data_IF_173990776606
#
_entry.id   IF_173990776606
#
_cell.length_a   1.000
_cell.length_b   1.000
_cell.length_c   1.000
_cell.angle_alpha   90.00
_cell.angle_beta   90.00
_cell.angle_gamma   90.00
#
_symmetry.space_group_name_H-M   'P 1'
#
loop_
_entity.id
_entity.type
_entity.pdbx_description
1 polymer ?
2 water ?
#
# COMPACT_ATOMS: atom_id res chain seq x y z
N UNK A 2 -4.93 12.74 -10.84
CA UNK A 2 -4.01 11.96 -11.72
C UNK A 2 -3.03 11.05 -11.00
N UNK A 3 -3.05 11.04 -9.66
CA UNK A 3 -2.01 10.37 -8.89
C UNK A 3 -2.06 8.84 -9.01
N UNK A 4 -0.89 8.20 -8.96
CA UNK A 4 -0.76 6.72 -8.96
C UNK A 4 -0.08 6.30 -7.69
N UNK A 5 -0.75 5.43 -6.94
CA UNK A 5 -0.21 4.83 -5.74
C UNK A 5 -0.17 3.35 -5.91
N UNK A 6 0.69 2.75 -5.14
CA UNK A 6 0.73 1.31 -4.91
C UNK A 6 0.84 1.04 -3.46
N UNK A 7 0.37 -0.14 -3.09
CA UNK A 7 0.38 -0.52 -1.71
C UNK A 7 0.65 -2.02 -1.59
N UNK A 8 1.17 -2.37 -0.43
CA UNK A 8 1.24 -3.73 0.04
C UNK A 8 0.57 -3.84 1.40
N UNK A 9 -0.22 -4.90 1.56
CA UNK A 9 -0.78 -5.21 2.85
C UNK A 9 -0.33 -6.58 3.26
N UNK A 10 -0.08 -6.75 4.57
CA UNK A 10 0.40 -8.02 5.14
C UNK A 10 0.13 -8.16 6.64
N UNK A 11 -0.51 -9.23 7.04
CA UNK A 11 -0.71 -9.51 8.47
C UNK A 11 -0.30 -10.96 8.65
N UNK A 12 0.59 -11.29 9.62
CA UNK A 12 1.01 -12.71 9.75
C UNK A 12 -0.10 -13.67 10.22
N UNK A 13 -1.20 -13.14 10.75
CA UNK A 13 -2.28 -14.00 11.24
C UNK A 13 -3.45 -14.10 10.25
N UNK A 14 -3.63 -15.31 9.71
CA UNK A 14 -4.69 -15.56 8.75
C UNK A 14 -4.57 -14.66 7.54
N UNK A 15 -5.71 -14.39 6.91
CA UNK A 15 -5.78 -13.65 5.68
C UNK A 15 -6.78 -12.50 5.71
N UNK A 16 -7.78 -12.56 6.59
CA UNK A 16 -8.89 -11.59 6.56
C UNK A 16 -8.43 -10.17 6.76
N UNK A 17 -7.52 -9.96 7.73
CA UNK A 17 -6.97 -8.62 7.94
C UNK A 17 -6.18 -8.09 6.77
N UNK A 18 -5.37 -8.95 6.16
CA UNK A 18 -4.61 -8.57 4.97
C UNK A 18 -5.54 -8.08 3.87
N UNK A 19 -6.60 -8.83 3.64
CA UNK A 19 -7.55 -8.51 2.60
C UNK A 19 -8.37 -7.30 2.97
N UNK A 20 -8.64 -7.09 4.25
CA UNK A 20 -9.54 -6.00 4.62
C UNK A 20 -8.81 -4.67 4.42
N UNK A 21 -7.54 -4.63 4.85
CA UNK A 21 -6.67 -3.49 4.55
C UNK A 21 -6.62 -3.20 3.05
N UNK A 22 -6.44 -4.23 2.23
CA UNK A 22 -6.38 -4.06 0.77
C UNK A 22 -7.69 -3.50 0.18
N UNK A 23 -8.82 -4.01 0.69
CA UNK A 23 -10.16 -3.64 0.18
C UNK A 23 -10.42 -2.19 0.54
N UNK A 24 -10.02 -1.82 1.75
CA UNK A 24 -10.34 -0.51 2.31
C UNK A 24 -9.44 0.54 1.69
N UNK A 25 -8.18 0.20 1.41
CA UNK A 25 -7.29 1.09 0.62
C UNK A 25 -7.85 1.28 -0.78
N UNK A 26 -8.38 0.22 -1.39
CA UNK A 26 -8.90 0.33 -2.75
C UNK A 26 -10.12 1.24 -2.81
N UNK A 27 -11.03 1.05 -1.88
CA UNK A 27 -12.21 1.89 -1.80
C UNK A 27 -11.84 3.34 -1.48
N UNK A 28 -10.86 3.58 -0.62
CA UNK A 28 -10.44 4.94 -0.25
C UNK A 28 -9.87 5.67 -1.48
N UNK A 29 -9.09 4.93 -2.24
CA UNK A 29 -8.52 5.43 -3.49
C UNK A 29 -9.63 5.80 -4.47
N UNK A 30 -10.59 4.89 -4.66
CA UNK A 30 -11.71 5.16 -5.58
C UNK A 30 -12.46 6.44 -5.19
N UNK A 31 -12.72 6.56 -3.88
CA UNK A 31 -13.41 7.72 -3.28
C UNK A 31 -12.64 9.01 -3.50
N UNK A 32 -11.33 8.91 -3.43
CA UNK A 32 -10.46 10.07 -3.54
C UNK A 32 -10.11 10.38 -4.99
N UNK A 33 -10.55 9.52 -5.91
CA UNK A 33 -10.28 9.65 -7.33
C UNK A 33 -8.80 9.44 -7.61
N UNK A 34 -8.17 8.53 -6.86
CA UNK A 34 -6.71 8.21 -7.00
C UNK A 34 -6.61 6.79 -7.53
N UNK A 35 -5.64 6.52 -8.39
CA UNK A 35 -5.40 5.15 -8.85
C UNK A 35 -4.55 4.41 -7.84
N UNK A 36 -4.87 3.14 -7.59
CA UNK A 36 -4.08 2.34 -6.68
C UNK A 36 -4.13 0.92 -7.09
N UNK A 37 -3.04 0.23 -6.84
CA UNK A 37 -2.95 -1.19 -6.97
C UNK A 37 -2.43 -1.71 -5.65
N UNK A 38 -3.07 -2.78 -5.16
CA UNK A 38 -2.65 -3.35 -3.87
C UNK A 38 -2.19 -4.80 -4.03
N UNK A 39 -0.93 -5.02 -3.72
CA UNK A 39 -0.35 -6.36 -3.60
C UNK A 39 -0.53 -6.87 -2.15
N UNK A 40 -1.00 -8.10 -1.99
CA UNK A 40 -1.13 -8.66 -0.65
C UNK A 40 -0.05 -9.70 -0.39
N UNK A 41 0.38 -9.78 0.86
CA UNK A 41 1.40 -10.71 1.29
C UNK A 41 0.84 -11.46 2.47
N UNK A 42 0.14 -12.52 2.17
CA UNK A 42 -0.50 -13.29 3.23
C UNK A 42 0.25 -14.60 3.39
N UNK A 43 -0.17 -15.40 4.37
CA UNK A 43 0.43 -16.71 4.59
C UNK A 43 0.48 -17.51 3.31
N UNK A 44 -0.57 -17.40 2.50
CA UNK A 44 -0.72 -18.16 1.23
C UNK A 44 0.25 -17.76 0.11
N UNK A 45 0.83 -16.58 0.25
CA UNK A 45 1.82 -16.08 -0.66
C UNK A 45 1.49 -14.64 -1.03
N UNK A 46 2.25 -14.15 -1.99
CA UNK A 46 1.97 -12.88 -2.59
C UNK A 46 0.86 -13.00 -3.66
N UNK A 47 -0.10 -12.09 -3.63
CA UNK A 47 -1.11 -12.04 -4.66
C UNK A 47 -1.18 -10.62 -5.23
N UNK A 48 -1.63 -10.52 -6.47
CA UNK A 48 -1.74 -9.23 -7.16
C UNK A 48 -0.40 -8.49 -7.18
N UNK A 49 0.67 -9.20 -7.53
CA UNK A 49 2.04 -8.66 -7.41
C UNK A 49 2.28 -7.40 -8.24
N UNK A 50 2.90 -6.44 -7.62
CA UNK A 50 3.30 -5.22 -8.33
C UNK A 50 4.34 -5.57 -9.38
N UNK A 51 4.27 -4.90 -10.52
CA UNK A 51 5.32 -5.03 -11.52
C UNK A 51 6.39 -3.95 -11.35
N UNK A 52 7.59 -4.24 -11.88
CA UNK A 52 8.66 -3.25 -11.94
C UNK A 52 8.26 -1.90 -12.58
N UNK A 53 7.47 -1.96 -13.66
CA UNK A 53 7.03 -0.80 -14.42
C UNK A 53 6.04 0.06 -13.61
N UNK A 54 5.10 -0.61 -12.94
CA UNK A 54 4.13 0.08 -12.06
C UNK A 54 4.88 0.78 -10.93
N UNK A 55 5.88 0.13 -10.40
CA UNK A 55 6.67 0.73 -9.32
C UNK A 55 7.45 1.93 -9.84
N UNK A 56 8.01 1.84 -11.03
CA UNK A 56 8.75 2.98 -11.56
C UNK A 56 7.83 4.19 -11.68
N UNK A 57 6.61 3.99 -12.17
CA UNK A 57 5.66 5.11 -12.42
C UNK A 57 4.96 5.62 -11.20
N UNK A 58 4.90 4.83 -10.13
CA UNK A 58 4.12 5.20 -8.94
C UNK A 58 4.64 6.50 -8.30
N UNK A 59 3.71 7.34 -7.83
CA UNK A 59 4.05 8.52 -7.08
C UNK A 59 4.52 8.21 -5.69
N UNK A 60 3.94 7.17 -5.09
CA UNK A 60 4.32 6.75 -3.77
C UNK A 60 3.83 5.33 -3.52
N UNK A 61 4.42 4.73 -2.50
CA UNK A 61 4.13 3.40 -2.02
C UNK A 61 3.65 3.47 -0.56
N UNK A 62 2.56 2.72 -0.28
CA UNK A 62 2.04 2.52 1.06
C UNK A 62 2.17 1.06 1.46
N UNK A 63 2.79 0.82 2.62
CA UNK A 63 2.86 -0.51 3.22
C UNK A 63 2.09 -0.46 4.55
N UNK A 64 1.02 -1.26 4.62
CA UNK A 64 0.22 -1.40 5.82
C UNK A 64 0.39 -2.84 6.24
N UNK A 65 1.24 -3.05 7.23
CA UNK A 65 1.67 -4.41 7.53
C UNK A 65 1.97 -4.58 8.98
N UNK A 66 1.63 -5.76 9.52
CA UNK A 66 1.99 -6.04 10.94
C UNK A 66 3.19 -7.02 11.01
N UNK A 67 3.91 -7.19 9.91
CA UNK A 67 5.17 -7.96 9.86
C UNK A 67 6.16 -7.16 8.97
N UNK A 68 7.45 -7.47 9.05
CA UNK A 68 8.44 -6.76 8.26
C UNK A 68 8.18 -7.11 6.78
N UNK A 69 8.10 -6.12 5.91
CA UNK A 69 7.94 -6.34 4.46
C UNK A 69 9.23 -5.89 3.80
N UNK A 70 9.77 -6.71 2.91
CA UNK A 70 11.01 -6.36 2.22
C UNK A 70 10.72 -5.19 1.30
N UNK A 71 11.55 -4.16 1.39
CA UNK A 71 11.27 -2.91 0.66
C UNK A 71 12.27 -2.63 -0.45
N UNK A 72 13.10 -3.61 -0.79
CA UNK A 72 14.17 -3.38 -1.72
C UNK A 72 13.68 -2.92 -3.10
N UNK A 73 12.46 -3.31 -3.46
CA UNK A 73 11.88 -2.87 -4.75
C UNK A 73 11.58 -1.39 -4.83
N UNK A 74 11.62 -0.72 -3.67
CA UNK A 74 11.10 0.62 -3.50
C UNK A 74 12.20 1.67 -3.23
N UNK A 75 13.45 1.30 -3.48
CA UNK A 75 14.59 2.21 -3.39
C UNK A 75 14.33 3.35 -4.33
N UNK A 76 14.45 4.56 -3.81
CA UNK A 76 14.20 5.74 -4.60
C UNK A 76 12.76 6.16 -4.68
N UNK A 77 11.85 5.37 -4.07
CA UNK A 77 10.44 5.70 -4.01
C UNK A 77 10.09 6.30 -2.67
N UNK A 78 9.15 7.23 -2.68
CA UNK A 78 8.53 7.74 -1.45
C UNK A 78 7.65 6.65 -0.85
N UNK A 79 7.90 6.33 0.40
CA UNK A 79 7.24 5.24 1.04
C UNK A 79 6.73 5.55 2.44
N UNK A 80 5.49 5.17 2.65
CA UNK A 80 4.74 5.33 3.89
C UNK A 80 4.59 3.92 4.44
N UNK A 81 5.07 3.71 5.66
CA UNK A 81 4.99 2.38 6.29
C UNK A 81 4.22 2.44 7.62
N UNK A 82 3.06 1.78 7.67
CA UNK A 82 2.19 1.76 8.86
C UNK A 82 1.71 0.32 9.19
N UNK A 83 0.92 0.19 10.26
CA UNK A 83 0.30 -1.09 10.68
C UNK A 83 -0.84 -1.51 9.76
N UNK A 84 -1.23 -2.78 9.78
CA UNK A 84 -2.39 -3.21 9.00
C UNK A 84 -3.70 -2.51 9.44
N UNK A 85 -3.79 -2.19 10.73
CA UNK A 85 -4.98 -1.57 11.29
C UNK A 85 -5.21 -0.20 10.72
N UNK A 86 -4.13 0.55 10.50
CA UNK A 86 -4.22 1.85 9.82
C UNK A 86 -4.74 1.73 8.41
N UNK A 87 -4.29 0.70 7.68
CA UNK A 87 -4.83 0.40 6.33
C UNK A 87 -6.33 0.09 6.36
N UNK A 88 -6.78 -0.57 7.41
CA UNK A 88 -8.20 -0.94 7.53
C UNK A 88 -8.97 0.29 8.00
N UNK A 89 -8.45 0.99 8.99
CA UNK A 89 -9.22 2.04 9.70
C UNK A 89 -9.06 3.49 9.20
N UNK A 90 -7.91 3.85 8.63
CA UNK A 90 -7.75 5.20 8.16
C UNK A 90 -7.12 5.27 6.79
N UNK A 91 -7.64 4.47 5.84
CA UNK A 91 -7.04 4.40 4.50
C UNK A 91 -6.99 5.78 3.75
N UNK A 92 -8.03 6.61 3.89
CA UNK A 92 -8.04 7.92 3.25
C UNK A 92 -6.87 8.79 3.73
N UNK A 93 -6.63 8.75 5.02
CA UNK A 93 -5.56 9.52 5.61
C UNK A 93 -4.17 9.02 5.14
N UNK A 94 -4.01 7.71 4.93
CA UNK A 94 -2.77 7.16 4.37
C UNK A 94 -2.56 7.63 2.90
N UNK A 95 -3.64 7.64 2.13
CA UNK A 95 -3.56 8.01 0.72
C UNK A 95 -3.25 9.52 0.62
N UNK A 96 -3.91 10.31 1.47
CA UNK A 96 -3.65 11.74 1.54
C UNK A 96 -2.23 12.04 1.97
N UNK A 97 -1.75 11.35 2.99
CA UNK A 97 -0.40 11.57 3.48
C UNK A 97 0.60 11.17 2.39
N UNK A 98 0.30 10.07 1.69
CA UNK A 98 1.17 9.57 0.61
C UNK A 98 1.30 10.58 -0.51
N UNK A 99 0.22 11.24 -0.86
CA UNK A 99 0.24 12.23 -1.93
C UNK A 99 0.56 13.65 -1.52
N UNK A 100 0.52 13.94 -0.22
CA UNK A 100 0.93 15.25 0.25
C UNK A 100 2.44 15.37 0.05
N UNK A 101 3.08 14.24 -0.15
CA UNK A 101 4.48 14.25 -0.50
C UNK A 101 5.44 14.32 0.68
N UNK A 102 4.98 14.68 1.90
CA UNK A 102 5.86 14.79 3.10
C UNK A 102 6.25 13.40 3.59
N UNK A 103 6.83 12.59 2.71
CA UNK A 103 7.21 11.26 3.11
C UNK A 103 8.61 10.98 2.54
N UNK A 104 9.45 10.36 3.35
CA UNK A 104 10.82 10.19 2.90
C UNK A 104 10.95 9.19 1.75
N UNK A 105 12.05 9.35 1.02
CA UNK A 105 12.37 8.53 -0.09
C UNK A 105 13.11 7.38 0.57
N UNK A 106 12.69 6.19 0.24
CA UNK A 106 13.25 5.01 0.81
C UNK A 106 14.59 4.78 0.14
#
# INVERSE_FOLDING_TARGET
SNAKLLAITSCPNGIAHTYMAAENLQKAADRLGVSIKVETQGGIGVENKLTEEEIREADAIIIAADRSVNKDRFIGKKLLSVGVQDGIRKPEELIQKALNGDIPVY
#
